data_IF_083912553593
#
_entry.id   IF_083912553593
#
_cell.length_a   1.000
_cell.length_b   1.000
_cell.length_c   1.000
_cell.angle_alpha   90.00
_cell.angle_beta   90.00
_cell.angle_gamma   90.00
#
_symmetry.space_group_name_H-M   'P 1'
#
loop_
_entity.id
_entity.type
_entity.pdbx_description
1 polymer ?
#
# COMPACT_ATOMS: atom_id res chain seq x y z
N UNK A 1 -43.00 -48.75 28.71
CA UNK A 1 -43.07 -47.61 28.73
C UNK A 1 -41.35 -47.60 29.02
N UNK A 2 -40.48 -47.76 28.05
CA UNK A 2 -38.98 -48.08 28.31
C UNK A 2 -38.01 -47.12 26.92
N UNK A 3 -38.82 -46.56 26.05
CA UNK A 3 -38.28 -45.49 24.64
C UNK A 3 -38.03 -44.27 25.05
N UNK A 4 -39.45 -43.55 26.06
CA UNK A 4 -39.00 -42.19 26.28
C UNK A 4 -37.69 -41.72 26.21
N UNK A 5 -36.86 -42.06 27.70
CA UNK A 5 -35.95 -41.68 28.02
C UNK A 5 -34.84 -41.87 26.54
N UNK A 6 -34.46 -42.32 26.13
CA UNK A 6 -33.32 -43.03 25.29
C UNK A 6 -34.13 -42.07 23.69
N UNK A 7 -35.62 -41.24 23.66
CA UNK A 7 -35.07 -40.57 22.40
C UNK A 7 -35.55 -38.90 22.90
N UNK A 8 -35.21 -38.65 24.61
CA UNK A 8 -34.96 -37.52 25.38
C UNK A 8 -33.35 -37.48 25.48
N UNK A 9 -32.77 -38.59 25.50
CA UNK A 9 -31.36 -38.18 25.60
C UNK A 9 -30.35 -38.17 23.95
N UNK A 10 -31.13 -38.52 23.74
CA UNK A 10 -30.94 -38.73 22.06
C UNK A 10 -30.78 -36.83 21.24
N UNK A 11 -32.16 -36.47 21.26
CA UNK A 11 -32.47 -35.50 21.13
C UNK A 11 -31.49 -34.47 21.68
N UNK A 12 -31.56 -34.64 23.13
CA UNK A 12 -30.95 -33.68 23.99
C UNK A 12 -28.97 -33.59 22.97
N UNK A 13 -28.57 -35.18 23.22
CA UNK A 13 -27.16 -34.88 22.78
C UNK A 13 -27.50 -34.36 21.26
N UNK A 14 -28.21 -34.52 20.60
CA UNK A 14 -28.04 -33.62 18.90
C UNK A 14 -28.25 -32.18 18.74
N UNK A 15 -29.12 -31.80 19.98
CA UNK A 15 -29.06 -30.23 20.41
C UNK A 15 -27.85 -29.94 21.05
N UNK A 16 -26.96 -30.42 21.56
CA UNK A 16 -25.98 -30.64 21.88
C UNK A 16 -24.68 -30.33 21.19
N UNK A 17 -25.11 -31.54 19.72
CA UNK A 17 -23.82 -31.38 18.82
C UNK A 17 -24.43 -30.16 17.88
N UNK A 18 -25.65 -30.14 17.46
CA UNK A 18 -25.75 -29.05 16.89
C UNK A 18 -25.74 -27.38 17.11
N UNK A 19 -25.61 -27.34 18.25
CA UNK A 19 -25.29 -26.27 19.34
C UNK A 19 -23.25 -25.92 19.03
N UNK A 20 -22.87 -26.67 19.77
CA UNK A 20 -21.55 -26.95 19.18
C UNK A 20 -21.05 -26.57 17.42
N UNK A 21 -21.25 -27.09 16.81
CA UNK A 21 -21.64 -26.92 15.40
C UNK A 21 -21.72 -25.40 14.84
N UNK A 22 -22.53 -24.88 15.36
CA UNK A 22 -23.48 -23.65 15.15
C UNK A 22 -22.69 -22.14 15.57
N UNK A 23 -22.50 -22.97 17.31
CA UNK A 23 -20.96 -22.07 17.41
C UNK A 23 -19.88 -21.96 17.02
N UNK A 24 -19.45 -22.61 16.58
CA UNK A 24 -18.07 -22.97 15.79
C UNK A 24 -18.07 -22.12 14.20
N UNK A 25 -19.25 -22.51 13.54
CA UNK A 25 -19.25 -21.44 12.27
C UNK A 25 -19.74 -20.20 12.81
N UNK A 26 -20.49 -19.86 13.61
CA UNK A 26 -20.31 -18.45 14.19
C UNK A 26 -18.53 -17.88 14.13
N UNK A 27 -18.10 -18.48 15.38
CA UNK A 27 -16.80 -18.46 15.63
C UNK A 27 -15.60 -17.94 14.74
N UNK A 28 -16.12 -19.20 13.40
CA UNK A 28 -15.21 -18.88 11.82
C UNK A 28 -15.23 -18.33 11.21
N UNK A 29 -16.61 -17.23 11.26
CA UNK A 29 -17.39 -16.31 10.04
C UNK A 29 -17.09 -15.18 11.30
N UNK A 30 -17.15 -15.23 12.17
CA UNK A 30 -16.75 -13.88 13.14
C UNK A 30 -15.18 -13.01 13.23
N UNK A 31 -14.10 -14.60 13.00
CA UNK A 31 -12.51 -14.46 12.74
C UNK A 31 -12.54 -14.29 11.53
N UNK A 32 -13.44 -14.88 10.30
CA UNK A 32 -12.68 -14.68 9.58
C UNK A 32 -13.28 -12.82 8.94
N UNK A 33 -14.59 -12.36 9.46
CA UNK A 33 -15.12 -10.64 8.98
C UNK A 33 -14.38 -10.04 9.95
N UNK A 34 -13.88 -10.69 11.10
CA UNK A 34 -12.73 -9.62 11.61
C UNK A 34 -11.24 -9.28 10.68
N UNK A 35 -11.26 -11.04 10.49
CA UNK A 35 -9.98 -10.72 8.94
C UNK A 35 -9.68 -9.62 8.06
N UNK A 36 -10.88 -9.81 7.24
CA UNK A 36 -11.44 -8.90 6.36
C UNK A 36 -11.53 -7.65 6.77
N UNK A 37 -12.54 -7.21 7.73
CA UNK A 37 -12.22 -5.43 8.12
C UNK A 37 -10.72 -5.33 8.48
N UNK A 38 -9.81 -6.13 9.16
CA UNK A 38 -8.38 -5.74 9.32
C UNK A 38 -8.09 -5.24 7.66
N UNK A 39 -7.70 -6.31 6.76
CA UNK A 39 -7.15 -6.53 5.85
C UNK A 39 -8.13 -5.09 4.85
N UNK A 40 -9.27 -4.96 4.61
CA UNK A 40 -9.78 -3.46 4.18
C UNK A 40 -9.46 -2.26 5.22
N UNK A 41 -9.34 -1.81 6.32
CA UNK A 41 -8.57 -0.73 6.97
C UNK A 41 -6.82 -0.82 6.33
N UNK A 42 -6.46 -2.08 6.05
CA UNK A 42 -4.70 -1.53 6.24
C UNK A 42 -5.08 -1.42 4.70
N UNK A 43 -5.53 -1.95 3.67
CA UNK A 43 -5.69 -0.96 1.90
C UNK A 43 -6.05 0.04 2.10
N UNK A 44 -7.10 0.60 3.08
CA UNK A 44 -7.44 1.95 2.82
C UNK A 44 -6.21 2.94 3.20
N UNK A 45 -5.71 2.79 4.19
CA UNK A 45 -4.80 3.23 4.88
C UNK A 45 -3.13 3.12 3.99
N UNK A 46 -3.52 2.30 3.32
CA UNK A 46 -2.34 1.88 1.76
C UNK A 46 -2.38 2.57 0.48
N UNK A 47 -3.67 3.32 0.49
CA UNK A 47 -4.38 3.87 -0.67
C UNK A 47 -3.94 5.42 0.26
N UNK A 48 -4.62 5.89 0.88
CA UNK A 48 -4.37 6.79 1.61
C UNK A 48 -2.78 7.57 1.24
N UNK A 49 -1.78 6.82 2.01
CA UNK A 49 -0.69 6.88 2.02
C UNK A 49 -0.01 6.81 0.19
N UNK A 50 -0.30 6.35 -0.28
CA UNK A 50 -0.06 6.35 -1.73
C UNK A 50 -0.31 7.31 -2.30
N UNK A 51 -1.51 7.86 -2.21
CA UNK A 51 -2.30 9.09 -2.72
C UNK A 51 -1.55 10.22 -2.21
N UNK A 52 -1.31 9.98 -0.86
CA UNK A 52 -0.55 11.52 -0.44
C UNK A 52 0.98 11.51 -0.74
N UNK A 53 1.80 10.28 -0.77
CA UNK A 53 2.63 10.19 -1.58
C UNK A 53 2.49 10.87 -3.14
N UNK A 54 1.50 10.38 -3.79
CA UNK A 54 1.70 10.65 -5.31
C UNK A 54 1.46 12.11 -5.77
N UNK A 55 0.64 13.05 -4.82
CA UNK A 55 0.89 14.33 -4.39
C UNK A 55 2.14 14.82 -4.20
N UNK A 56 2.92 14.02 -3.63
CA UNK A 56 4.38 14.49 -3.52
C UNK A 56 5.40 14.64 -4.55
N UNK A 57 4.74 13.36 -5.68
CA UNK A 57 5.36 13.46 -6.83
C UNK A 57 5.28 14.76 -7.84
N UNK A 58 4.10 14.59 -7.77
CA UNK A 58 3.47 15.98 -8.78
C UNK A 58 4.02 17.15 -8.16
N UNK A 59 4.25 17.31 -7.12
CA UNK A 59 4.99 18.57 -6.83
C UNK A 59 6.36 18.87 -6.87
N UNK A 60 7.07 17.58 -6.60
CA UNK A 60 8.68 17.19 -7.71
C UNK A 60 8.39 17.78 -8.77
N UNK A 61 7.75 16.84 -9.75
CA UNK A 61 7.74 17.24 -11.23
C UNK A 61 7.92 18.72 -11.42
N UNK A 62 6.69 19.66 -11.37
CA UNK A 62 6.80 20.78 -11.26
C UNK A 62 7.77 21.37 -10.77
N UNK A 63 8.30 21.11 -10.15
CA UNK A 63 9.74 21.40 -9.55
C UNK A 63 10.70 21.38 -10.56
N UNK A 64 11.08 20.02 -11.09
CA UNK A 64 11.81 19.93 -11.78
C UNK A 64 11.88 20.19 -13.66
N UNK A 65 10.72 20.16 -13.50
CA UNK A 65 10.13 21.21 -15.05
C UNK A 65 10.49 22.51 -14.90
N UNK A 66 10.38 23.13 -13.95
CA UNK A 66 10.95 24.54 -13.74
C UNK A 66 12.58 25.08 -13.91
N UNK A 67 12.84 23.68 -12.97
CA UNK A 67 14.65 23.66 -13.13
C UNK A 67 15.09 23.37 -14.40
N UNK A 68 14.29 22.77 -15.35
CA UNK A 68 14.63 22.70 -16.58
C UNK A 68 14.05 23.66 -18.00
N UNK A 69 13.12 24.54 -17.37
CA UNK A 69 12.25 25.23 -18.52
C UNK A 69 13.05 26.64 -18.03
N UNK A 70 13.37 26.96 -16.60
CA UNK A 70 13.99 28.49 -16.30
C UNK A 70 15.46 28.79 -15.76
N UNK A 71 15.74 27.41 -15.52
CA UNK A 71 17.24 27.37 -15.52
C UNK A 71 17.10 27.49 -13.59
N UNK A 72 16.04 27.20 -12.55
CA UNK A 72 16.50 27.92 -11.37
C UNK A 72 16.88 26.69 -10.77
N UNK A 73 17.61 26.88 -9.50
CA UNK A 73 18.24 25.39 -9.11
C UNK A 73 17.08 25.06 -8.22
N UNK A 74 17.27 23.90 -8.11
CA UNK A 74 16.02 22.81 -7.60
C UNK A 74 16.67 22.90 -5.77
N UNK A 75 15.46 23.10 -5.30
CA UNK A 75 15.79 23.32 -3.71
C UNK A 75 16.37 21.71 -3.18
N UNK A 76 16.84 21.38 -2.10
CA UNK A 76 16.82 20.15 -1.68
C UNK A 76 15.25 19.68 -1.29
N UNK A 77 14.72 18.86 -1.69
CA UNK A 77 13.47 17.98 -1.58
C UNK A 77 13.84 16.75 -0.84
N UNK A 78 14.89 16.36 -0.90
CA UNK A 78 15.25 15.18 -0.34
C UNK A 78 15.89 14.77 1.40
N UNK A 79 16.34 15.74 1.60
CA UNK A 79 16.51 16.14 2.87
C UNK A 79 15.25 16.41 3.72
N UNK A 80 13.74 16.80 3.09
CA UNK A 80 12.70 17.76 3.69
C UNK A 80 12.39 16.26 4.78
N UNK A 81 11.78 16.82 6.14
CA UNK A 81 10.82 16.27 6.84
C UNK A 81 9.66 15.76 5.54
N UNK A 82 9.07 16.14 4.84
CA UNK A 82 8.11 15.58 4.14
C UNK A 82 8.09 14.61 3.06
N UNK A 83 9.46 14.30 2.51
CA UNK A 83 9.90 13.29 1.95
C UNK A 83 10.27 12.47 2.55
N UNK A 84 10.59 12.30 3.59
CA UNK A 84 10.98 11.29 4.77
C UNK A 84 9.44 10.64 5.26
N UNK A 85 8.65 11.17 5.45
CA UNK A 85 8.04 10.77 5.97
C UNK A 85 6.98 9.99 5.03
N UNK A 86 6.37 10.83 4.09
CA UNK A 86 5.66 9.94 2.86
C UNK A 86 6.10 8.93 2.36
N UNK A 87 7.74 9.13 1.93
CA UNK A 87 8.22 7.95 1.28
C UNK A 87 8.06 6.73 2.39
N UNK A 88 8.20 6.94 3.31
CA UNK A 88 8.33 5.92 4.57
C UNK A 88 6.75 5.18 4.57
N UNK A 89 5.96 5.96 4.86
CA UNK A 89 4.44 5.81 4.63
C UNK A 89 4.03 4.80 3.70
N UNK A 90 4.39 5.21 2.52
CA UNK A 90 4.05 4.82 1.21
C UNK A 90 4.84 3.56 0.98
N UNK A 91 6.07 3.28 1.52
CA UNK A 91 6.90 2.02 1.91
C UNK A 91 6.34 0.91 2.49
N UNK A 92 6.27 1.16 4.43
CA UNK A 92 5.40 0.39 4.99
C UNK A 92 3.81 0.27 3.92
N UNK A 93 3.09 1.15 3.45
CA UNK A 93 1.79 0.61 2.70
C UNK A 93 1.84 -0.46 1.50
N UNK A 94 3.36 -0.10 1.02
CA UNK A 94 3.65 -1.07 -0.22
C UNK A 94 3.99 -2.91 0.37
N UNK A 95 4.40 -2.41 1.84
CA UNK A 95 5.48 -3.67 2.64
C UNK A 95 4.06 -4.58 2.98
N UNK A 96 2.95 -3.91 3.03
CA UNK A 96 1.56 -4.30 4.06
C UNK A 96 1.12 -4.99 2.89
N UNK A 97 1.20 -4.78 1.55
CA UNK A 97 0.18 -5.99 0.52
C UNK A 97 1.26 -6.73 0.21
N UNK A 98 2.97 -6.71 0.27
CA UNK A 98 3.64 -7.96 0.38
C UNK A 98 4.91 -7.87 -0.17
N UNK A 99 5.82 -8.57 0.18
CA UNK A 99 7.45 -8.47 -0.05
C UNK A 99 7.33 -8.07 -0.99
N UNK A 100 7.31 -8.64 -2.42
CA UNK A 100 7.36 -8.36 -3.80
C UNK A 100 7.27 -7.08 -3.81
N UNK A 101 5.79 -6.56 -3.74
CA UNK A 101 5.45 -5.45 -4.29
C UNK A 101 6.41 -4.00 -3.57
N UNK A 102 6.46 -3.93 -1.98
CA UNK A 102 7.72 -3.68 -1.28
C UNK A 102 8.71 -3.19 -1.59
N UNK A 103 9.31 -4.15 -1.96
CA UNK A 103 10.43 -4.32 -2.88
C UNK A 103 11.05 -3.24 -3.65
N UNK A 104 9.64 -3.89 -4.67
CA UNK A 104 10.09 -3.23 -6.50
C UNK A 104 9.68 -1.31 -5.80
N UNK A 105 8.48 -1.27 -4.92
CA UNK A 105 8.08 0.19 -4.58
C UNK A 105 9.80 0.77 -3.71
N UNK A 106 9.88 0.19 -3.19
CA UNK A 106 11.39 0.46 -2.15
C UNK A 106 12.75 0.99 -3.09
N UNK A 107 13.12 0.40 -4.11
CA UNK A 107 13.75 0.17 -5.03
C UNK A 107 13.24 1.57 -6.03
N UNK A 108 12.33 1.70 -6.21
CA UNK A 108 11.89 2.85 -7.59
C UNK A 108 12.07 4.10 -6.31
N UNK A 109 12.13 4.10 -5.22
CA UNK A 109 11.91 5.27 -4.36
C UNK A 109 13.80 5.44 -4.01
N UNK A 110 13.94 4.55 -4.08
CA UNK A 110 15.66 4.52 -3.60
C UNK A 110 16.55 5.04 -5.16
N UNK A 111 15.79 4.58 -6.16
CA UNK A 111 16.30 5.37 -7.32
C UNK A 111 15.96 6.61 -7.83
N UNK A 112 14.68 7.31 -7.51
CA UNK A 112 14.30 8.88 -7.75
C UNK A 112 15.30 9.35 -6.79
N UNK A 113 15.50 8.84 -5.14
CA UNK A 113 15.94 9.70 -4.33
C UNK A 113 17.48 9.89 -4.99
N UNK A 114 18.28 8.96 -5.52
CA UNK A 114 19.74 9.24 -5.73
C UNK A 114 19.58 10.27 -7.22
N UNK A 115 18.63 9.93 -7.57
CA UNK A 115 18.45 10.83 -9.25
C UNK A 115 18.31 12.65 -8.88
N UNK A 116 17.65 12.45 -7.50
CA UNK A 116 17.28 13.89 -6.99
C UNK A 116 18.52 14.54 -6.36
N UNK A 117 19.14 13.50 -5.64
CA UNK A 117 20.29 14.07 -4.91
C UNK A 117 21.41 14.56 -5.97
N UNK A 118 21.67 14.23 -7.31
CA UNK A 118 22.42 14.46 -8.41
C UNK A 118 22.07 15.92 -8.92
N UNK A 119 21.10 16.57 -8.17
CA UNK A 119 20.52 17.46 -9.11
C UNK A 119 20.32 18.77 -7.98
N UNK A 120 19.75 18.36 -6.97
CA UNK A 120 19.61 19.34 -5.76
C UNK A 120 20.64 20.69 -5.90
N UNK A 121 20.35 21.57 -5.66
CA UNK A 121 21.53 22.52 -5.58
C UNK A 121 22.13 23.21 -6.65
N UNK A 122 22.60 22.21 -7.43
CA UNK A 122 23.25 22.92 -8.61
C UNK A 122 22.29 23.87 -9.71
N UNK A 123 23.68 24.90 -9.35
CA UNK A 123 23.31 26.21 -10.08
C UNK A 123 24.10 26.86 -11.48
N UNK A 124 23.58 26.58 -12.71
CA UNK A 124 22.59 26.47 -12.77
C UNK A 124 22.50 24.82 -13.28
N UNK A 125 21.27 24.59 -13.01
CA UNK A 125 20.95 22.59 -13.30
C UNK A 125 21.45 22.44 -14.56
N UNK A 126 22.27 21.09 -14.64
CA UNK A 126 22.82 20.45 -15.79
C UNK A 126 21.26 19.41 -16.11
N UNK A 127 21.16 19.83 -17.76
CA UNK A 127 20.00 18.89 -18.22
C UNK A 127 19.87 17.99 -17.88
N UNK A 128 20.74 17.06 -17.92
CA UNK A 128 20.78 15.75 -18.80
C UNK A 128 20.56 14.81 -16.99
N UNK A 129 21.42 15.80 -15.56
CA UNK A 129 20.44 14.94 -14.97
C UNK A 129 19.23 14.75 -14.48
N UNK A 130 18.71 16.55 -14.66
CA UNK A 130 17.42 16.49 -14.42
C UNK A 130 16.51 15.95 -15.37
N UNK A 131 16.90 15.35 -16.34
CA UNK A 131 15.91 14.97 -17.07
C UNK A 131 15.93 13.69 -16.73
N UNK A 132 17.20 12.75 -16.32
CA UNK A 132 17.03 11.33 -15.39
C UNK A 132 16.48 11.40 -13.96
N UNK A 133 16.32 12.45 -13.67
CA UNK A 133 15.40 12.66 -12.44
C UNK A 133 14.25 12.64 -12.65
N UNK A 134 13.10 13.05 -13.56
CA UNK A 134 12.58 13.36 -14.07
C UNK A 134 11.88 11.80 -14.45
N UNK A 135 12.38 10.88 -15.77
CA UNK A 135 12.42 9.81 -15.52
C UNK A 135 12.39 8.76 -14.69
N UNK A 136 13.44 8.85 -13.94
CA UNK A 136 12.58 8.17 -12.28
C UNK A 136 12.05 8.30 -11.90
N UNK A 137 11.38 9.68 -11.59
CA UNK A 137 9.97 10.26 -11.32
C UNK A 137 8.68 9.62 -11.75
N UNK A 138 9.19 9.78 -12.91
CA UNK A 138 7.76 9.00 -13.58
C UNK A 138 7.69 7.35 -13.82
N UNK A 139 9.03 6.81 -13.91
CA UNK A 139 8.70 5.48 -13.54
C UNK A 139 8.24 5.06 -12.12
N UNK A 140 8.52 5.84 -11.10
CA UNK A 140 7.98 5.52 -9.92
C UNK A 140 6.40 5.85 -10.02
N UNK A 141 6.11 7.17 -10.16
CA UNK A 141 4.26 7.48 -10.56
C UNK A 141 3.43 6.34 -11.33
N UNK A 142 4.15 6.32 -12.26
CA UNK A 142 3.84 5.58 -12.95
C UNK A 142 3.59 3.78 -12.20
N UNK A 143 4.46 3.36 -11.82
CA UNK A 143 4.65 2.00 -10.31
C UNK A 143 3.45 2.11 -9.88
N UNK A 144 3.63 3.45 -9.02
CA UNK A 144 2.00 4.26 -7.77
C UNK A 144 0.74 3.75 -8.77
N UNK A 145 0.71 4.24 -10.24
CA UNK A 145 -0.85 4.38 -10.69
C UNK A 145 -1.22 3.37 -11.16
N UNK A 146 0.00 2.62 -11.61
CA UNK A 146 -0.81 1.00 -11.90
C UNK A 146 -1.22 0.05 -10.65
N UNK A 147 -0.51 0.26 -9.57
CA UNK A 147 -0.73 -0.31 -8.09
C UNK A 147 -2.40 0.12 -8.03
N UNK A 148 -2.02 1.87 -7.45
CA UNK A 148 -3.52 1.90 -7.03
C UNK A 148 -5.17 1.98 -8.58
N UNK A 149 -4.75 1.40 -9.86
CA UNK A 149 -5.24 0.90 -11.12
C UNK A 149 -5.65 -0.59 -10.96
N UNK A 150 -4.61 -0.99 -10.45
CA UNK A 150 -4.83 -2.78 -10.45
C UNK A 150 -5.44 -2.84 -8.87
N UNK A 151 -5.40 -2.33 -8.13
CA UNK A 151 -6.23 -2.42 -6.88
C UNK A 151 -7.88 -2.49 -7.32
N UNK A 152 -8.64 -2.66 -8.28
CA UNK A 152 -9.75 -2.51 -8.82
C UNK A 152 -9.88 -4.13 -9.54
N UNK A 153 -8.50 -4.81 -9.93
CA UNK A 153 -8.91 -5.62 -10.63
C UNK A 153 -8.12 -6.91 -10.41
N UNK A 154 -7.49 -7.11 -9.52
CA UNK A 154 -7.19 -8.11 -8.41
C UNK A 154 -8.36 -9.13 -7.20
N UNK A 155 -8.46 -10.15 -8.19
CA UNK A 155 -9.92 -10.96 -7.68
C UNK A 155 -9.21 -11.46 -6.01
N UNK A 156 -10.14 -11.30 -5.56
CA UNK A 156 -9.61 -11.99 -4.19
C UNK A 156 -8.61 -12.96 -4.36
N UNK A 157 -7.35 -12.91 -4.14
CA UNK A 157 -6.80 -13.89 -4.28
C UNK A 157 -6.18 -15.21 -2.97
N UNK A 158 -7.79 -15.86 -2.92
CA UNK A 158 -7.90 -16.60 -1.69
C UNK A 158 -6.79 -17.49 -1.78
N UNK A 159 -6.11 -17.93 -0.87
CA UNK A 159 -5.68 -19.08 -0.54
C UNK A 159 -5.00 -19.14 0.48
#
# INVERSE_FOLDING_TARGET
MQGWWGNLLQGALSAVIGGVVAALTAWAVVTATRRHERQAALEIEARTSAVDFFLLLADMDIQLTKALDSGVALPRMTEGRDWTVKALKAEIAMFSLGRKAGNAFSQKVGDLRRALELVEGDDPPREEPVKAAMAALHTLSDHLADWLMQGRHQPDASG
#
